data_IF_732189762279
#
_entry.id   IF_732189762279
#
_cell.length_a   1.000
_cell.length_b   1.000
_cell.length_c   1.000
_cell.angle_alpha   90.00
_cell.angle_beta   90.00
_cell.angle_gamma   90.00
#
_symmetry.space_group_name_H-M   'P 1'
#
loop_
_entity.id
_entity.type
_entity.pdbx_description
1 polymer ?
#
# COMPACT_ATOMS: atom_id res chain seq x y z
N UNK A 1 -6.91 39.17 -17.68
CA UNK A 1 -7.39 38.28 -16.87
C UNK A 1 -7.20 36.57 -17.90
N UNK A 2 -6.39 36.34 -17.14
CA UNK A 2 -5.80 34.64 -17.86
C UNK A 2 -7.55 33.96 -17.71
N UNK A 3 -7.69 33.00 -18.59
CA UNK A 3 -8.64 32.59 -18.93
C UNK A 3 -8.15 31.19 -18.99
N UNK A 4 -8.10 30.45 -17.66
CA UNK A 4 -8.27 28.87 -17.51
C UNK A 4 -8.68 27.99 -18.47
N UNK A 5 -8.98 27.30 -19.67
CA UNK A 5 -10.14 27.03 -20.62
C UNK A 5 -9.91 25.26 -19.57
N UNK A 6 -11.02 25.12 -19.15
CA UNK A 6 -11.57 23.66 -18.57
C UNK A 6 -11.32 22.97 -19.32
N UNK A 7 -11.55 21.61 -19.45
CA UNK A 7 -12.16 21.13 -20.13
C UNK A 7 -13.99 19.97 -19.61
N UNK A 8 -14.26 20.16 -20.63
CA UNK A 8 -16.04 19.81 -19.84
C UNK A 8 -16.13 18.26 -20.67
N UNK A 9 -17.65 17.76 -19.99
CA UNK A 9 -17.67 16.22 -20.15
C UNK A 9 -19.18 17.07 -21.34
N UNK A 10 -19.53 15.95 -21.71
CA UNK A 10 -20.55 16.20 -22.24
C UNK A 10 -21.62 16.74 -21.88
N UNK A 11 -22.11 17.11 -20.30
CA UNK A 11 -23.02 17.22 -19.74
C UNK A 11 -22.58 18.78 -19.17
N UNK A 12 -21.43 19.44 -19.84
CA UNK A 12 -20.81 20.34 -19.32
C UNK A 12 -20.45 21.16 -17.66
N UNK A 13 -20.41 19.52 -17.77
CA UNK A 13 -19.70 19.70 -15.95
C UNK A 13 -17.97 19.53 -16.07
N UNK A 14 -16.86 20.22 -14.67
CA UNK A 14 -15.56 20.56 -15.21
C UNK A 14 -15.22 18.75 -15.24
N UNK A 15 -14.42 18.32 -16.23
CA UNK A 15 -13.51 17.55 -16.05
C UNK A 15 -12.61 17.54 -14.57
N UNK A 16 -12.87 16.74 -13.89
CA UNK A 16 -12.07 16.57 -12.68
C UNK A 16 -10.57 16.03 -12.76
N UNK A 17 -9.71 16.58 -13.04
CA UNK A 17 -8.29 16.58 -13.02
C UNK A 17 -7.75 16.04 -12.22
N UNK A 18 -7.23 14.48 -11.95
CA UNK A 18 -6.45 13.99 -10.57
C UNK A 18 -5.89 15.40 -10.33
N UNK A 19 -5.90 15.30 -8.79
CA UNK A 19 -5.16 16.55 -8.00
C UNK A 19 -4.03 16.27 -8.02
N UNK A 20 -2.97 17.25 -7.80
CA UNK A 20 -1.66 17.07 -7.39
C UNK A 20 -1.82 15.94 -6.61
N UNK A 21 -2.65 16.55 -5.53
CA UNK A 21 -2.35 15.68 -3.84
C UNK A 21 -2.80 14.55 -4.29
N UNK A 22 -3.80 13.82 -5.10
CA UNK A 22 -3.61 12.48 -4.98
C UNK A 22 -2.69 11.43 -6.14
N UNK A 23 -2.13 12.25 -6.62
CA UNK A 23 -0.69 12.01 -7.38
C UNK A 23 0.42 11.83 -6.12
N UNK A 24 0.50 12.38 -5.39
CA UNK A 24 1.12 12.79 -3.99
C UNK A 24 0.79 11.58 -3.55
N UNK A 25 -0.58 11.25 -2.68
CA UNK A 25 -0.90 10.04 -2.14
C UNK A 25 -0.61 9.23 -2.64
N UNK A 26 -0.68 8.66 -3.57
CA UNK A 26 -0.41 7.58 -5.05
C UNK A 26 1.31 7.23 -4.52
N UNK A 27 2.04 8.64 -4.27
CA UNK A 27 3.53 7.88 -4.43
C UNK A 27 3.93 7.61 -2.91
N UNK A 28 3.19 8.31 -2.18
CA UNK A 28 3.80 7.63 -0.63
C UNK A 28 3.14 6.14 -0.34
N UNK A 29 2.27 6.30 -0.83
CA UNK A 29 1.47 4.33 -0.53
C UNK A 29 2.41 3.18 -1.73
N UNK A 30 2.99 4.25 -2.80
CA UNK A 30 4.06 3.27 -3.48
C UNK A 30 5.23 3.38 -2.79
N UNK A 31 5.69 4.74 -1.98
CA UNK A 31 7.15 4.35 -1.01
C UNK A 31 6.60 3.09 -0.11
N UNK A 32 5.48 3.34 0.79
CA UNK A 32 5.53 2.16 2.13
C UNK A 32 5.23 0.68 1.78
N UNK A 33 4.88 0.77 0.23
CA UNK A 33 4.63 -0.74 0.23
C UNK A 33 5.88 -1.37 -0.58
N UNK A 34 6.90 -0.22 -1.40
CA UNK A 34 8.46 -0.18 -1.23
C UNK A 34 9.18 -0.91 -0.26
N UNK A 35 8.86 -0.01 0.82
CA UNK A 35 9.51 -0.09 1.91
C UNK A 35 9.48 -1.68 2.49
N UNK A 36 8.80 -2.56 2.17
CA UNK A 36 8.66 -3.98 2.61
C UNK A 36 9.67 -5.05 1.74
N UNK A 37 9.86 -4.73 0.95
CA UNK A 37 10.42 -5.40 -0.53
C UNK A 37 11.61 -5.83 0.43
N UNK A 38 12.80 -5.93 1.19
CA UNK A 38 13.83 -6.45 1.69
C UNK A 38 13.05 -6.95 3.14
N UNK A 39 12.11 -6.55 3.53
CA UNK A 39 11.52 -7.33 4.52
C UNK A 39 11.26 -8.79 4.65
N UNK A 40 10.30 -8.45 3.16
CA UNK A 40 9.58 -9.83 2.65
C UNK A 40 11.02 -10.90 1.92
N UNK A 41 11.81 -10.53 0.95
CA UNK A 41 12.70 -11.28 0.83
C UNK A 41 13.27 -12.26 1.61
N UNK A 42 13.78 -11.02 3.19
CA UNK A 42 14.37 -12.12 4.33
C UNK A 42 13.68 -12.96 4.76
N UNK A 43 12.14 -12.77 4.56
CA UNK A 43 11.11 -14.35 5.54
C UNK A 43 11.53 -15.37 4.02
N UNK A 44 11.38 -14.71 2.79
CA UNK A 44 11.61 -15.31 1.58
C UNK A 44 12.57 -16.55 1.55
N UNK A 45 13.58 -16.18 1.72
CA UNK A 45 14.93 -16.54 1.71
C UNK A 45 15.23 -17.54 2.99
N UNK A 46 14.91 -17.38 3.82
CA UNK A 46 14.95 -18.27 5.32
C UNK A 46 13.66 -19.24 5.11
N UNK A 47 12.56 -19.26 3.92
CA UNK A 47 11.35 -20.51 3.78
C UNK A 47 12.04 -21.12 3.12
N UNK A 48 12.96 -20.57 1.51
CA UNK A 48 13.32 -21.25 0.57
C UNK A 48 14.66 -21.98 0.93
N UNK A 49 15.14 -21.92 2.27
CA UNK A 49 15.98 -22.87 2.37
C UNK A 49 15.76 -23.75 3.16
N UNK A 50 15.21 -24.88 2.43
CA UNK A 50 14.63 -26.10 2.84
C UNK A 50 16.32 -26.82 3.29
N UNK A 51 17.34 -26.28 3.83
CA UNK A 51 18.43 -27.77 4.11
C UNK A 51 17.73 -27.83 5.50
N UNK A 52 17.66 -29.00 5.41
CA UNK A 52 17.25 -30.16 7.09
C UNK A 52 18.42 -29.42 8.18
N UNK A 53 17.83 -28.98 9.31
CA UNK A 53 18.88 -28.33 10.13
C UNK A 53 19.21 -29.31 11.01
N UNK A 54 20.13 -29.97 11.20
CA UNK A 54 20.75 -30.35 12.70
C UNK A 54 20.67 -30.18 13.79
N UNK A 55 20.50 -28.64 14.20
CA UNK A 55 19.84 -28.29 15.65
C UNK A 55 19.11 -27.48 15.41
N UNK A 56 17.89 -28.07 16.05
CA UNK A 56 16.45 -27.98 17.16
C UNK A 56 16.58 -26.49 17.32
N UNK A 57 17.55 -25.67 18.35
CA UNK A 57 17.38 -24.86 19.20
C UNK A 57 17.65 -23.31 18.26
N UNK A 58 18.14 -23.91 17.02
CA UNK A 58 18.91 -22.40 16.27
C UNK A 58 17.20 -22.07 15.26
N UNK A 59 16.59 -23.33 14.80
CA UNK A 59 15.33 -23.03 14.44
C UNK A 59 14.36 -22.69 15.00
N UNK A 60 14.09 -22.62 16.03
CA UNK A 60 13.46 -22.50 17.08
C UNK A 60 12.99 -20.69 16.79
N UNK A 61 14.58 -20.54 17.48
CA UNK A 61 14.90 -19.02 17.78
C UNK A 61 14.42 -18.01 16.29
N UNK A 62 15.26 -18.40 15.26
CA UNK A 62 14.77 -17.98 13.78
C UNK A 62 13.77 -17.82 13.02
N UNK A 63 13.16 -19.21 13.90
CA UNK A 63 11.07 -18.96 13.34
C UNK A 63 10.75 -18.22 14.43
N UNK A 64 11.00 -17.76 15.60
CA UNK A 64 10.27 -16.92 17.01
C UNK A 64 10.73 -15.35 15.99
N UNK A 65 11.85 -15.61 15.49
CA UNK A 65 12.33 -13.99 15.35
C UNK A 65 11.54 -13.78 13.97
N UNK A 66 11.25 -14.46 12.65
CA UNK A 66 10.58 -14.37 11.53
C UNK A 66 9.22 -14.54 12.16
N UNK A 67 8.43 -15.38 12.83
CA UNK A 67 7.13 -15.26 12.93
C UNK A 67 6.89 -13.57 13.34
N UNK A 68 7.84 -13.33 14.25
CA UNK A 68 7.31 -11.71 14.88
C UNK A 68 7.61 -10.63 13.34
N UNK A 69 8.74 -11.32 13.07
CA UNK A 69 8.48 -9.69 11.58
C UNK A 69 7.39 -9.88 10.42
N UNK A 70 6.56 -11.42 10.60
CA UNK A 70 5.68 -11.66 9.47
C UNK A 70 4.67 -10.92 9.81
N UNK A 71 4.31 -10.79 11.34
CA UNK A 71 2.98 -10.93 12.41
C UNK A 71 3.02 -9.35 12.48
N UNK A 72 4.32 -8.05 12.64
CA UNK A 72 4.32 -6.90 12.27
C UNK A 72 4.06 -6.39 10.65
N UNK A 73 4.66 -6.91 9.86
CA UNK A 73 4.28 -6.81 8.71
C UNK A 73 2.87 -6.70 8.72
N UNK A 74 2.16 -8.10 8.59
CA UNK A 74 0.84 -8.30 8.75
C UNK A 74 -0.03 -7.58 9.17
N UNK A 75 0.16 -7.02 10.44
CA UNK A 75 -0.79 -6.49 11.41
C UNK A 75 -0.74 -4.56 10.55
N UNK A 76 0.80 -4.19 9.69
CA UNK A 76 0.89 -3.00 9.21
C UNK A 76 0.05 -3.35 8.19
N UNK A 77 0.53 -4.22 7.13
CA UNK A 77 -0.62 -4.21 5.86
C UNK A 77 -2.61 -4.25 6.45
N UNK A 78 -2.67 -4.93 7.32
CA UNK A 78 -4.35 -4.96 7.84
C UNK A 78 -4.23 -3.48 8.02
N UNK A 79 -3.92 -2.24 8.53
CA UNK A 79 -4.01 -1.26 8.81
C UNK A 79 -3.92 -0.23 7.03
N UNK A 80 -3.13 -0.76 6.85
CA UNK A 80 -2.51 -0.01 5.38
C UNK A 80 -3.36 -0.35 4.60
N UNK A 81 -4.15 -1.64 4.37
CA UNK A 81 -5.58 -2.04 3.75
C UNK A 81 -6.58 -1.29 3.57
N UNK A 82 -6.89 -0.93 5.05
CA UNK A 82 -8.59 -0.69 5.64
C UNK A 82 -8.17 0.94 5.14
N UNK A 83 -7.03 1.77 5.59
CA UNK A 83 -6.69 3.59 5.40
C UNK A 83 -6.80 3.68 4.23
N UNK A 84 -6.58 2.27 2.72
CA UNK A 84 -7.00 2.60 1.33
C UNK A 84 -8.19 2.40 0.63
N UNK A 85 -8.77 1.53 1.32
CA UNK A 85 -10.12 1.35 1.09
C UNK A 85 -11.00 2.50 1.46
N UNK A 86 -10.90 3.05 2.83
CA UNK A 86 -11.27 4.20 3.48
C UNK A 86 -11.12 5.63 2.50
N UNK A 87 -9.71 5.58 2.03
CA UNK A 87 -9.28 6.46 0.61
C UNK A 87 -10.41 6.12 -0.16
N UNK A 88 -10.13 5.49 -0.97
CA UNK A 88 -10.96 5.00 -2.13
C UNK A 88 -12.28 5.37 -1.95
N UNK A 89 -12.73 4.76 -1.01
CA UNK A 89 -14.37 5.23 -0.67
C UNK A 89 -15.06 6.70 -0.67
N UNK A 90 -13.70 7.15 0.06
CA UNK A 90 -14.08 8.94 0.06
C UNK A 90 -13.85 8.96 -1.47
N UNK A 91 -13.33 9.04 -2.41
CA UNK A 91 -12.98 9.34 -3.67
C UNK A 91 -13.87 9.02 -4.06
N UNK A 92 -14.78 7.91 -4.16
CA UNK A 92 -16.09 7.85 -5.21
C UNK A 92 -16.95 8.59 -4.17
N UNK A 93 -17.09 8.83 -3.15
CA UNK A 93 -18.03 9.23 -2.51
C UNK A 93 -18.22 10.84 -3.01
N UNK A 94 -17.03 11.36 -2.74
CA UNK A 94 -16.79 12.69 -3.60
C UNK A 94 -17.23 12.98 -4.98
N UNK A 95 -17.13 11.94 -6.02
CA UNK A 95 -17.03 11.71 -7.27
C UNK A 95 -18.67 11.66 -7.31
N UNK A 96 -19.50 11.15 -6.26
CA UNK A 96 -21.11 11.36 -6.34
C UNK A 96 -21.57 12.70 -5.53
N UNK A 97 -21.02 13.16 -4.77
CA UNK A 97 -22.05 14.99 -4.33
C UNK A 97 -21.69 15.59 -5.38
N UNK A 98 -20.62 15.32 -6.33
CA UNK A 98 -20.76 16.86 -6.88
C UNK A 98 -21.33 16.27 -8.59
N UNK A 99 -22.09 15.10 -8.29
CA UNK A 99 -23.35 15.00 -9.32
C UNK A 99 -24.55 15.82 -8.78
#
# INVERSE_FOLDING_TARGET
>A
MKNESYLLTENKQPIKSITKQDIDDLKNYLEQLASWTEPLKLVNDFFENQAIPLNKKKIMREFHAQAKVFNIFYLNFLLSMDTLEEKASNLEANKKRKM
#
